data_IF_723019661895
#
_entry.id   IF_723019661895
#
_cell.length_a   1.000
_cell.length_b   1.000
_cell.length_c   1.000
_cell.angle_alpha   90.00
_cell.angle_beta   90.00
_cell.angle_gamma   90.00
#
_symmetry.space_group_name_H-M   'P 1'
#
loop_
_entity.id
_entity.type
_entity.pdbx_description
1 polymer ?
#
# COMPACT_ATOMS: atom_id res chain seq x y z
N UNK A 1 -5.02 1.61 20.22
CA UNK A 1 -6.42 2.07 19.01
C UNK A 1 -6.51 1.60 17.69
N UNK A 2 -6.71 0.70 17.06
CA UNK A 2 -6.31 0.00 15.92
C UNK A 2 -7.59 0.79 15.31
N UNK A 3 -7.52 1.20 14.19
CA UNK A 3 -8.16 2.02 13.36
C UNK A 3 -9.10 0.97 12.38
N UNK A 4 -10.51 0.59 12.37
CA UNK A 4 -11.11 -0.22 11.52
C UNK A 4 -11.59 0.52 10.26
N UNK A 5 -11.43 -0.16 9.19
CA UNK A 5 -12.32 -0.04 8.04
C UNK A 5 -13.86 0.91 7.76
N UNK A 6 -14.73 0.12 9.09
CA UNK A 6 -15.62 1.07 8.92
C UNK A 6 -15.35 2.24 9.56
N UNK A 7 -14.48 2.58 10.60
CA UNK A 7 -14.55 3.53 11.26
C UNK A 7 -14.02 4.84 10.18
N UNK A 8 -13.33 4.23 9.13
CA UNK A 8 -12.49 5.05 8.01
C UNK A 8 -13.91 5.52 6.81
N UNK A 9 -14.48 4.51 6.90
CA UNK A 9 -15.66 4.67 5.93
C UNK A 9 -16.51 5.94 6.17
N UNK A 10 -17.21 5.54 7.63
CA UNK A 10 -18.28 6.53 8.40
C UNK A 10 -17.63 7.98 8.08
N UNK A 11 -16.02 8.30 8.68
CA UNK A 11 -15.46 9.61 8.29
C UNK A 11 -15.95 9.81 7.43
N UNK A 12 -15.17 9.13 6.25
CA UNK A 12 -14.87 9.81 5.06
C UNK A 12 -16.72 9.93 4.36
N UNK A 13 -17.91 9.28 4.48
CA UNK A 13 -18.88 9.73 4.32
C UNK A 13 -19.81 10.90 5.11
N UNK A 14 -18.93 11.84 6.12
CA UNK A 14 -19.44 12.80 6.85
C UNK A 14 -18.26 13.91 6.00
N UNK A 15 -17.44 13.67 5.28
CA UNK A 15 -17.32 14.31 4.46
C UNK A 15 -17.93 15.31 2.71
N UNK A 16 -17.91 16.61 2.62
CA UNK A 16 -18.10 16.51 1.38
C UNK A 16 -17.65 16.18 0.08
N UNK A 17 -17.98 16.01 -1.00
CA UNK A 17 -17.50 14.75 -2.04
C UNK A 17 -16.28 16.21 -2.60
N UNK A 18 -16.09 17.15 -2.46
CA UNK A 18 -14.56 18.09 -2.55
C UNK A 18 -13.78 17.92 -1.56
N UNK A 19 -13.91 17.44 -0.73
CA UNK A 19 -13.28 17.43 0.51
C UNK A 19 -12.97 15.78 0.68
N UNK A 20 -13.30 14.84 0.18
CA UNK A 20 -13.40 13.10 -0.02
C UNK A 20 -12.34 13.39 -1.52
N UNK A 21 -12.22 14.38 -2.09
CA UNK A 21 -11.46 14.39 -3.17
C UNK A 21 -9.94 14.53 -2.68
N UNK A 22 -10.23 15.85 -1.85
CA UNK A 22 -8.46 16.27 -1.60
C UNK A 22 -8.20 15.47 -0.42
N UNK A 23 -8.66 14.70 0.51
CA UNK A 23 -8.62 13.61 0.93
C UNK A 23 -7.74 12.03 0.58
N UNK A 24 -8.84 11.88 -0.94
CA UNK A 24 -7.67 11.11 -1.75
C UNK A 24 -6.99 11.29 -2.39
N UNK A 25 -6.58 12.47 -2.95
CA UNK A 25 -5.52 12.87 -3.43
C UNK A 25 -4.03 13.05 -2.41
N UNK A 26 -4.41 13.73 -1.80
CA UNK A 26 -3.31 13.69 -0.35
C UNK A 26 -3.05 12.01 -0.02
N UNK A 27 -3.42 11.41 0.40
CA UNK A 27 -3.77 9.94 0.37
C UNK A 27 -2.37 9.23 -1.07
N UNK A 28 -3.24 9.83 -2.10
CA UNK A 28 -2.50 9.00 -3.24
C UNK A 28 -0.87 9.71 -3.17
N UNK A 29 -0.82 10.95 -3.16
CA UNK A 29 0.29 11.73 -3.03
C UNK A 29 1.39 11.25 -2.07
N UNK A 30 0.96 10.57 -0.80
CA UNK A 30 1.31 10.30 0.91
C UNK A 30 2.09 8.98 0.87
N UNK A 31 1.49 8.25 -0.74
CA UNK A 31 2.02 6.65 -0.82
C UNK A 31 3.23 6.43 -1.04
N UNK A 32 3.70 7.87 -1.57
CA UNK A 32 5.56 8.04 -1.67
C UNK A 32 5.83 6.62 -3.04
N UNK A 33 5.41 6.68 -4.23
CA UNK A 33 5.65 5.51 -4.93
C UNK A 33 5.38 6.40 -6.64
N UNK A 34 6.75 6.29 -7.40
CA UNK A 34 7.04 6.37 -8.55
C UNK A 34 6.39 5.52 -9.20
N UNK A 35 5.28 4.99 -9.07
CA UNK A 35 4.51 4.05 -9.91
C UNK A 35 4.22 4.68 -11.52
N UNK A 36 4.44 5.88 -11.55
CA UNK A 36 4.01 6.68 -13.24
C UNK A 36 5.63 6.99 -13.82
N UNK A 37 6.66 6.46 -13.29
CA UNK A 37 7.92 6.37 -13.69
C UNK A 37 8.76 4.99 -14.48
N UNK A 38 7.40 3.86 -14.01
CA UNK A 38 7.66 2.85 -14.75
C UNK A 38 6.83 2.90 -16.21
N UNK A 39 7.09 2.61 -17.20
CA UNK A 39 6.66 1.72 -17.96
C UNK A 39 5.69 0.74 -17.76
N UNK A 40 4.45 0.61 -18.58
CA UNK A 40 3.31 -0.54 -18.25
C UNK A 40 3.81 -2.08 -18.44
N UNK A 41 4.49 -2.02 -19.17
CA UNK A 41 5.40 -3.13 -19.64
C UNK A 41 6.95 -3.54 -18.74
N UNK A 42 7.23 -2.51 -17.87
CA UNK A 42 8.21 -3.00 -17.45
C UNK A 42 7.81 -2.97 -15.62
N UNK A 43 6.52 -2.44 -14.96
CA UNK A 43 6.13 -3.11 -14.00
C UNK A 43 5.60 -4.64 -14.37
N UNK A 44 4.88 -4.98 -15.40
CA UNK A 44 4.45 -6.32 -15.57
C UNK A 44 5.72 -7.37 -15.70
N UNK A 45 7.13 -6.79 -16.21
CA UNK A 45 8.09 -7.30 -16.34
C UNK A 45 8.72 -7.86 -14.60
N UNK A 46 8.88 -6.83 -14.11
CA UNK A 46 8.82 -7.09 -12.28
C UNK A 46 8.27 -7.44 -11.39
N UNK A 47 7.42 -7.45 -11.94
CA UNK A 47 6.03 -8.33 -10.59
C UNK A 47 6.35 -10.02 -11.38
N UNK A 48 6.69 -10.35 -12.33
CA UNK A 48 6.46 -11.63 -13.47
C UNK A 48 8.16 -11.98 -12.84
N UNK A 49 9.61 -11.40 -12.49
CA UNK A 49 10.68 -11.49 -11.82
C UNK A 49 10.84 -11.63 -11.07
N UNK A 50 9.58 -10.92 -9.79
CA UNK A 50 9.40 -11.16 -8.22
C UNK A 50 8.50 -12.77 -7.99
N UNK A 51 7.60 -13.16 -8.51
CA UNK A 51 7.13 -14.08 -8.49
C UNK A 51 7.76 -15.40 -8.96
N UNK A 52 8.89 -15.46 -9.86
CA UNK A 52 9.35 -16.42 -10.33
C UNK A 52 10.54 -16.55 -9.34
N UNK A 53 11.19 -15.80 -8.81
CA UNK A 53 11.75 -15.62 -7.24
C UNK A 53 11.42 -15.94 -5.93
N UNK A 54 10.15 -15.41 -5.80
CA UNK A 54 9.47 -16.32 -4.80
C UNK A 54 9.34 -17.94 -4.96
N UNK A 55 8.77 -18.22 -6.24
CA UNK A 55 8.46 -19.87 -6.46
C UNK A 55 9.78 -20.49 -6.40
N UNK A 56 11.27 -19.41 -6.53
CA UNK A 56 12.30 -20.41 -6.58
C UNK A 56 12.97 -20.44 -5.11
N UNK A 57 12.55 -19.69 -3.84
CA UNK A 57 13.05 -19.62 -2.77
C UNK A 57 12.00 -18.97 -1.63
N UNK A 58 10.51 -19.96 -1.15
CA UNK A 58 9.84 -19.81 -0.56
C UNK A 58 10.39 -19.59 0.79
N UNK A 59 11.39 -19.66 1.65
CA UNK A 59 11.58 -18.94 2.43
C UNK A 59 12.11 -17.73 2.65
N UNK A 60 11.67 -17.09 1.65
CA UNK A 60 11.71 -15.68 1.66
C UNK A 60 10.31 -14.88 1.89
N UNK A 61 9.24 -15.49 1.50
CA UNK A 61 7.88 -15.53 2.18
C UNK A 61 7.67 -14.80 3.86
N UNK A 62 7.39 -13.63 3.83
CA UNK A 62 7.00 -13.38 5.52
C UNK A 62 5.66 -13.36 5.69
N UNK A 63 5.92 -14.16 7.07
CA UNK A 63 4.53 -14.43 7.45
C UNK A 63 3.51 -12.72 7.75
N UNK A 64 2.01 -12.88 7.90
CA UNK A 64 1.88 -12.02 8.03
C UNK A 64 1.97 -11.17 9.39
N UNK A 65 2.51 -11.97 10.31
CA UNK A 65 3.22 -11.54 11.66
C UNK A 65 4.50 -10.33 11.22
N UNK A 66 5.09 -11.01 10.68
CA UNK A 66 6.32 -10.28 9.92
C UNK A 66 5.86 -9.31 9.64
N UNK A 67 4.79 -9.14 8.46
CA UNK A 67 4.70 -7.61 7.78
C UNK A 67 4.07 -7.24 8.59
N UNK A 68 3.28 -6.92 9.33
CA UNK A 68 2.59 -6.29 10.48
C UNK A 68 4.06 -5.53 11.21
N UNK A 69 4.86 -6.56 12.00
CA UNK A 69 5.52 -5.71 12.61
C UNK A 69 6.79 -4.80 11.75
N UNK A 70 6.85 -4.94 10.99
CA UNK A 70 7.53 -4.31 9.78
C UNK A 70 6.92 -3.04 8.96
N UNK A 71 5.66 -3.27 8.78
CA UNK A 71 5.18 -1.96 8.45
C UNK A 71 4.71 -0.71 10.00
N UNK A 72 4.63 -1.77 11.28
CA UNK A 72 3.97 -0.91 12.47
C UNK A 72 5.57 0.04 12.79
N UNK A 73 6.69 -0.67 12.68
CA UNK A 73 7.66 -0.35 12.85
C UNK A 73 8.15 1.00 12.06
N UNK A 74 7.67 0.92 10.68
CA UNK A 74 8.17 1.93 9.80
C UNK A 74 7.33 3.43 10.05
N UNK A 75 6.13 3.07 10.62
CA UNK A 75 5.27 4.39 11.11
C UNK A 75 6.15 5.04 12.78
N UNK A 76 6.89 4.69 12.96
CA UNK A 76 7.81 4.67 13.99
C UNK A 76 9.33 5.95 13.68
N UNK A 77 9.58 6.06 12.76
CA UNK A 77 10.81 6.57 12.14
C UNK A 77 10.50 7.70 11.38
#
# INVERSE_FOLDING_TARGET
MSITYEAIMDAALQLTPADRCRVATGLWDSVGTSADDLAPDELETLLNQRETEMDQDPSQEISHQEFLAHFSARRQA
#
